data_IF_468025877788
#
_entry.id   IF_468025877788
#
_cell.length_a   1.000
_cell.length_b   1.000
_cell.length_c   1.000
_cell.angle_alpha   90.00
_cell.angle_beta   90.00
_cell.angle_gamma   90.00
#
_symmetry.space_group_name_H-M   'P 1'
#
loop_
_entity.id
_entity.type
_entity.pdbx_description
1 polymer ?
#
# COMPACT_ATOMS: atom_id res chain seq x y z
N UNK A 1 2.41 -22.65 -6.80
CA UNK A 1 3.02 -21.33 -6.22
C UNK A 1 3.42 -21.17 -5.11
N UNK A 2 4.29 -21.02 -4.28
CA UNK A 2 4.51 -20.72 -2.85
C UNK A 2 4.48 -19.14 -2.83
N UNK A 3 3.08 -18.47 -1.84
CA UNK A 3 3.60 -16.85 -1.48
C UNK A 3 3.58 -16.57 -0.31
N UNK A 4 4.81 -15.63 0.25
CA UNK A 4 4.74 -15.37 1.50
C UNK A 4 3.92 -14.20 1.61
N UNK A 5 3.12 -13.85 3.10
CA UNK A 5 2.71 -12.58 3.63
C UNK A 5 3.47 -12.36 4.70
N UNK A 6 4.11 -10.88 4.38
CA UNK A 6 4.80 -10.44 5.60
C UNK A 6 3.56 -9.27 6.38
N UNK A 7 3.11 -9.31 7.75
CA UNK A 7 2.24 -8.82 8.40
C UNK A 7 1.17 -8.95 7.62
N UNK A 8 0.23 -9.93 8.82
CA UNK A 8 -1.20 -10.39 7.94
C UNK A 8 -2.07 -8.78 8.30
N UNK A 9 -2.52 -8.69 9.68
CA UNK A 9 -3.24 -7.14 9.64
C UNK A 9 -4.19 -8.00 9.43
N UNK A 10 -5.27 -6.54 9.77
CA UNK A 10 -6.46 -6.79 8.97
C UNK A 10 -6.60 -6.77 7.75
N UNK A 11 -6.43 -6.72 6.92
CA UNK A 11 -6.09 -6.49 5.26
C UNK A 11 -5.34 -7.49 4.68
N UNK A 12 -4.42 -8.25 5.01
CA UNK A 12 -3.56 -9.55 4.58
C UNK A 12 -4.22 -11.39 5.08
N UNK A 13 -4.74 -10.35 6.10
CA UNK A 13 -5.95 -11.73 7.03
C UNK A 13 -6.91 -12.42 5.56
N UNK A 14 -7.63 -11.45 5.48
CA UNK A 14 -8.83 -12.15 4.02
C UNK A 14 -8.32 -12.68 2.51
N UNK A 15 -6.79 -11.88 2.49
CA UNK A 15 -6.50 -12.23 1.33
C UNK A 15 -5.58 -13.03 1.39
N UNK A 16 -4.88 -13.84 2.49
CA UNK A 16 -4.28 -14.68 2.96
C UNK A 16 -5.13 -15.64 2.48
N UNK A 17 -6.20 -15.65 3.00
CA UNK A 17 -7.66 -16.62 2.90
C UNK A 17 -7.76 -16.91 1.51
N UNK A 18 -8.13 -15.81 0.99
CA UNK A 18 -8.21 -15.81 0.01
C UNK A 18 -7.55 -17.03 -1.46
N UNK A 19 -6.07 -17.13 -0.89
CA UNK A 19 -5.15 -17.77 -2.23
C UNK A 19 -4.91 -18.66 -1.31
N UNK A 20 -4.97 -19.35 0.12
CA UNK A 20 -5.30 -21.13 0.28
C UNK A 20 -6.52 -21.23 -0.60
N UNK A 21 -7.56 -20.61 -0.53
CA UNK A 21 -8.97 -21.57 -1.18
C UNK A 21 -8.24 -21.23 -2.55
N UNK A 22 -7.67 -20.69 -2.90
CA UNK A 22 -7.21 -20.85 -4.65
C UNK A 22 -5.95 -21.45 -4.62
N UNK A 23 -6.04 -22.54 -3.77
CA UNK A 23 -4.69 -23.44 -3.72
C UNK A 23 -3.27 -23.26 -4.25
N UNK A 24 -3.41 -21.94 -3.25
CA UNK A 24 -1.80 -21.42 -3.48
C UNK A 24 -0.98 -22.37 -1.57
N UNK A 25 0.14 -22.41 -1.72
CA UNK A 25 0.52 -22.81 -0.39
C UNK A 25 1.30 -21.24 0.07
N UNK A 26 0.51 -20.90 1.36
CA UNK A 26 1.49 -19.83 1.78
C UNK A 26 1.95 -19.99 2.87
N UNK A 27 3.66 -19.17 3.01
CA UNK A 27 4.34 -18.74 4.31
C UNK A 27 3.96 -17.60 5.05
N UNK A 28 3.97 -16.95 6.23
CA UNK A 28 2.97 -16.05 6.69
C UNK A 28 3.98 -15.46 7.72
N UNK A 29 4.25 -14.30 7.30
CA UNK A 29 5.23 -13.34 8.46
C UNK A 29 4.49 -12.74 9.65
N UNK A 30 4.90 -12.06 10.29
CA UNK A 30 4.75 -10.74 11.42
C UNK A 30 5.74 -10.41 12.11
N UNK A 31 6.10 -9.15 12.65
CA UNK A 31 7.13 -8.35 12.94
C UNK A 31 8.11 -9.14 13.72
N UNK A 32 8.44 -10.16 14.13
CA UNK A 32 9.31 -10.83 14.54
C UNK A 32 10.30 -11.16 13.42
N UNK A 33 11.57 -10.91 13.52
CA UNK A 33 13.08 -10.73 12.88
C UNK A 33 13.18 -12.63 12.71
N UNK A 34 12.58 -13.15 13.34
CA UNK A 34 13.04 -15.09 13.24
C UNK A 34 12.60 -15.73 11.74
N UNK A 35 11.28 -14.69 11.24
CA UNK A 35 10.93 -15.50 9.72
C UNK A 35 11.69 -14.98 8.36
N UNK A 36 12.25 -13.88 8.53
CA UNK A 36 13.28 -13.85 7.14
C UNK A 36 14.03 -14.94 6.96
N UNK A 37 14.02 -16.16 8.42
CA UNK A 37 15.38 -17.48 8.24
C UNK A 37 14.48 -17.92 7.35
N UNK A 38 13.32 -18.09 7.55
CA UNK A 38 12.39 -19.01 6.68
C UNK A 38 11.40 -18.73 5.54
N UNK A 39 11.98 -17.64 5.08
CA UNK A 39 11.61 -17.46 3.32
C UNK A 39 13.05 -18.10 2.24
N UNK A 40 11.86 -18.84 1.53
CA UNK A 40 13.01 -19.25 0.51
C UNK A 40 13.56 -18.10 -0.79
N UNK A 41 14.27 -18.37 -0.94
CA UNK A 41 15.02 -17.81 -2.40
C UNK A 41 13.71 -17.69 -3.59
N UNK A 42 12.94 -17.08 -4.01
CA UNK A 42 12.30 -16.84 -5.13
C UNK A 42 11.14 -17.46 -4.50
N UNK A 43 10.67 -16.84 -3.30
CA UNK A 43 9.34 -17.52 -2.79
C UNK A 43 8.44 -15.58 -3.37
N UNK A 44 7.22 -15.89 -4.16
CA UNK A 44 6.41 -14.77 -4.18
C UNK A 44 5.60 -13.91 -2.73
N UNK A 45 6.68 -12.67 -2.50
CA UNK A 45 6.25 -12.36 -1.26
C UNK A 45 4.87 -11.23 -1.39
N UNK A 46 4.38 -10.53 -0.37
CA UNK A 46 3.35 -9.75 -0.48
C UNK A 46 3.39 -9.22 0.95
N UNK A 47 3.79 -7.98 1.12
CA UNK A 47 3.48 -7.10 2.29
C UNK A 47 2.04 -6.60 2.50
N UNK A 48 0.99 -6.84 3.41
CA UNK A 48 0.12 -6.99 3.33
C UNK A 48 -0.08 -5.93 5.16
N UNK A 49 1.19 -5.41 5.39
CA UNK A 49 0.85 -4.63 6.55
C UNK A 49 0.67 -3.30 7.07
N UNK A 50 -0.13 -2.88 8.32
CA UNK A 50 -0.65 -1.38 7.90
C UNK A 50 0.53 -0.72 8.10
N UNK A 51 2.02 -1.24 8.56
CA UNK A 51 2.85 -0.43 9.37
C UNK A 51 3.31 0.90 8.52
N UNK A 52 3.99 1.68 8.72
CA UNK A 52 4.73 2.70 8.32
C UNK A 52 5.62 2.40 7.27
N UNK A 53 6.05 3.64 6.04
CA UNK A 53 6.24 3.06 5.05
C UNK A 53 7.96 2.72 4.93
N UNK A 54 8.35 3.30 5.92
CA UNK A 54 9.83 2.76 6.54
C UNK A 54 10.10 1.74 7.31
N UNK A 55 9.36 1.02 7.85
CA UNK A 55 9.56 -0.78 7.81
C UNK A 55 9.54 -1.36 6.74
N UNK A 56 8.34 -1.23 6.17
CA UNK A 56 8.14 -1.63 4.76
C UNK A 56 9.01 -1.84 3.78
N UNK A 57 10.26 -0.48 3.00
CA UNK A 57 11.25 -0.42 2.28
C UNK A 57 12.03 -1.66 3.50
N UNK A 58 12.48 -1.83 4.83
CA UNK A 58 13.53 -2.07 5.18
C UNK A 58 13.63 -3.68 5.36
N UNK A 59 12.39 -4.00 5.75
CA UNK A 59 11.72 -5.24 5.20
C UNK A 59 11.71 -5.99 3.66
N UNK A 60 11.58 -5.00 2.49
CA UNK A 60 11.64 -5.07 1.46
C UNK A 60 13.63 -5.43 0.97
N UNK A 61 14.10 -4.39 1.66
CA UNK A 61 15.86 -4.39 1.31
C UNK A 61 16.48 -5.82 1.93
N UNK A 62 15.59 -6.09 3.48
CA UNK A 62 15.85 -7.35 3.86
C UNK A 62 15.68 -8.86 3.13
N UNK A 63 14.23 -8.62 2.14
CA UNK A 63 13.77 -9.82 1.65
C UNK A 63 14.70 -9.76 0.42
N UNK A 64 15.32 -8.49 -0.35
CA UNK A 64 16.14 -8.80 -1.51
C UNK A 64 17.48 -9.33 -1.19
N UNK A 65 18.10 -8.94 -0.15
CA UNK A 65 19.22 -9.30 0.26
C UNK A 65 19.21 -11.20 0.34
N UNK A 66 18.26 -11.73 0.27
CA UNK A 66 17.96 -13.40 0.12
C UNK A 66 17.27 -13.42 -1.28
N UNK A 67 17.30 -13.39 -1.76
CA UNK A 67 17.12 -12.91 -3.45
C UNK A 67 15.48 -13.57 -2.92
N UNK A 68 14.78 -12.26 -2.83
CA UNK A 68 13.44 -12.66 -2.30
C UNK A 68 12.80 -11.51 -2.79
N UNK A 69 11.60 -11.37 -4.37
CA UNK A 69 10.87 -10.52 -4.41
C UNK A 69 9.82 -9.65 -3.74
N UNK A 70 9.47 -8.80 -3.06
CA UNK A 70 8.31 -8.46 -2.47
C UNK A 70 7.94 -7.31 -3.33
N UNK A 71 6.68 -8.17 -3.73
CA UNK A 71 6.05 -7.49 -4.93
C UNK A 71 5.48 -6.32 -5.40
N UNK A 72 4.85 -6.38 -6.67
CA UNK A 72 5.07 -5.04 -7.15
C UNK A 72 4.01 -4.10 -6.32
N UNK A 73 4.18 -3.26 -5.60
CA UNK A 73 3.24 -2.53 -4.60
C UNK A 73 3.80 -1.17 -5.63
N UNK A 74 3.12 0.02 -5.38
CA UNK A 74 3.39 1.49 -6.16
C UNK A 74 4.54 1.60 -5.12
N UNK A 75 4.18 1.78 -4.00
CA UNK A 75 5.43 2.27 -2.79
C UNK A 75 6.99 1.79 -3.45
N UNK A 76 6.79 0.35 -3.85
CA UNK A 76 8.08 -0.22 -3.90
C UNK A 76 8.81 0.39 -5.40
N UNK A 77 8.09 1.23 -6.33
CA UNK A 77 8.86 1.88 -7.13
C UNK A 77 8.88 3.15 -7.53
N UNK A 78 8.64 3.93 -6.56
CA UNK A 78 8.61 5.37 -6.26
C UNK A 78 7.14 5.97 -6.37
N UNK A 79 6.33 4.93 -6.27
CA UNK A 79 4.78 5.42 -6.68
C UNK A 79 4.74 5.62 -7.66
N UNK A 80 5.74 4.73 -8.88
CA UNK A 80 4.60 4.71 -10.39
C UNK A 80 3.60 3.19 -10.19
N UNK A 81 2.89 3.90 -11.63
CA UNK A 81 1.55 2.98 -11.65
C UNK A 81 0.84 2.70 -10.74
N UNK A 82 0.08 1.94 -10.71
CA UNK A 82 -1.25 2.02 -9.44
C UNK A 82 -2.19 2.96 -9.71
N UNK A 83 -3.04 3.23 -8.70
CA UNK A 83 -3.88 4.24 -8.69
C UNK A 83 -3.54 5.79 -8.61
N UNK A 84 -3.85 6.12 -9.57
CA UNK A 84 -3.46 7.69 -10.01
C UNK A 84 -4.07 8.85 -9.06
N UNK A 85 -3.45 9.53 -8.20
CA UNK A 85 -3.75 10.91 -7.69
C UNK A 85 -4.54 11.65 -7.77
N UNK A 86 -4.78 11.53 -9.13
CA UNK A 86 -5.90 12.70 -10.01
C UNK A 86 -7.06 12.43 -10.33
N UNK A 87 -6.95 10.92 -10.47
CA UNK A 87 -8.02 9.88 -10.24
C UNK A 87 -8.82 9.83 -8.98
N UNK A 88 -7.84 9.76 -7.67
CA UNK A 88 -8.51 10.17 -6.58
C UNK A 88 -9.27 10.80 -5.91
N UNK A 89 -8.48 12.12 -6.57
CA UNK A 89 -9.30 13.55 -6.79
C UNK A 89 -10.38 13.70 -7.23
N UNK A 90 -10.55 12.83 -8.42
CA UNK A 90 -11.70 13.24 -8.92
C UNK A 90 -13.20 12.48 -8.35
N UNK A 91 -12.54 11.30 -7.89
CA UNK A 91 -13.49 10.35 -6.96
C UNK A 91 -14.03 11.22 -5.25
N UNK A 92 -13.15 11.77 -4.91
CA UNK A 92 -13.79 12.27 -4.04
C UNK A 92 -14.23 13.64 -3.99
N UNK A 93 -13.82 14.27 -5.19
CA UNK A 93 -15.09 15.56 -6.46
C UNK A 93 -16.14 15.27 -6.15
N UNK A 94 -16.25 13.77 -7.11
CA UNK A 94 -17.91 13.15 -7.15
C UNK A 94 -18.56 12.90 -5.47
N UNK A 95 -17.24 11.97 -4.74
CA UNK A 95 -18.31 11.81 -3.35
C UNK A 95 -18.70 13.20 -2.34
N UNK A 96 -17.47 14.14 -2.33
CA UNK A 96 -18.46 14.90 -1.89
C UNK A 96 -19.52 15.76 -2.32
N UNK A 97 -19.66 16.15 -3.79
CA UNK A 97 -20.44 16.76 -4.54
C UNK A 97 -22.04 15.91 -4.03
N UNK A 98 -22.27 14.08 -4.28
CA UNK A 98 -23.33 13.46 -3.76
C UNK A 98 -23.35 13.85 -2.22
N UNK A 99 -22.55 14.17 -1.53
CA UNK A 99 -22.83 13.81 -0.07
C UNK A 99 -23.32 15.20 -0.13
N UNK A 100 -23.09 16.64 -0.68
CA UNK A 100 -23.85 17.79 -0.75
C UNK A 100 -25.26 17.64 -1.13
N UNK A 101 -25.61 16.76 -1.92
CA UNK A 101 -26.98 16.84 -2.72
C UNK A 101 -27.80 16.15 -1.61
N UNK A 102 -26.91 15.00 -1.12
CA UNK A 102 -27.83 14.28 0.24
C UNK A 102 -28.00 14.95 1.46
N UNK A 103 -27.64 16.11 1.23
CA UNK A 103 -27.31 17.01 3.17
C UNK A 103 -26.47 16.32 3.61
N UNK A 104 -25.22 15.46 3.74
CA UNK A 104 -24.88 14.94 4.25
C UNK A 104 -23.57 15.28 4.58
N UNK A 105 -22.69 15.50 5.79
CA UNK A 105 -21.65 16.33 6.37
C UNK A 105 -20.60 15.03 6.05
N UNK A 106 -19.68 15.17 5.20
CA UNK A 106 -18.41 14.47 4.55
C UNK A 106 -16.94 14.98 5.11
N UNK A 107 -17.02 15.85 6.35
CA UNK A 107 -15.44 16.38 7.10
C UNK A 107 -14.52 16.28 6.33
N UNK A 108 -14.18 14.43 6.50
CA UNK A 108 -12.94 13.92 6.42
C UNK A 108 -12.62 14.22 5.07
N UNK A 109 -13.56 13.63 3.95
CA UNK A 109 -13.74 13.42 3.04
C UNK A 109 -13.41 14.80 2.01
N UNK A 110 -13.59 16.38 2.85
CA UNK A 110 -13.26 17.19 2.20
C UNK A 110 -12.05 17.67 2.46
N UNK A 111 -11.75 17.36 3.57
CA UNK A 111 -9.81 17.27 4.00
C UNK A 111 -9.06 16.57 3.39
N UNK A 112 -9.76 15.27 3.27
CA UNK A 112 -8.91 14.74 1.90
C UNK A 112 -8.76 14.96 0.43
N UNK A 113 -9.56 15.79 0.47
CA UNK A 113 -9.83 15.88 -1.17
C UNK A 113 -9.05 17.25 -1.33
N UNK A 114 -8.91 18.15 -0.26
CA UNK A 114 -8.05 19.33 -0.08
C UNK A 114 -6.44 18.72 -0.45
N UNK A 115 -6.13 17.63 -0.05
CA UNK A 115 -4.44 17.29 0.73
C UNK A 115 -4.28 16.58 -0.63
N UNK A 116 -4.98 15.60 -1.58
CA UNK A 116 -5.33 14.98 -3.24
C UNK A 116 -4.87 16.52 -3.97
N UNK A 117 -6.13 17.72 -3.66
CA UNK A 117 -5.56 18.74 -4.56
C UNK A 117 -4.09 19.35 -4.34
N UNK A 118 -3.66 19.59 -3.05
CA UNK A 118 -2.56 20.12 -3.13
C UNK A 118 -1.32 19.11 -3.57
N UNK A 119 -1.57 17.78 -3.69
CA UNK A 119 -0.48 16.83 -4.31
C UNK A 119 -0.50 16.99 -5.80
N UNK A 120 -1.43 17.47 -6.49
CA UNK A 120 -1.97 17.25 -7.82
C UNK A 120 -1.31 18.58 -7.73
N UNK A 121 -1.29 20.04 -7.29
CA UNK A 121 -0.55 21.39 -7.77
C UNK A 121 0.99 20.83 -7.73
N UNK A 122 1.24 20.17 -6.44
CA UNK A 122 2.55 19.59 -6.67
C UNK A 122 3.14 19.09 -8.32
N UNK A 123 2.69 18.98 -8.83
CA UNK A 123 2.89 17.55 -9.96
C UNK A 123 2.97 16.56 -10.06
N UNK A 124 2.49 16.07 -8.60
CA UNK A 124 2.74 14.47 -8.30
C UNK A 124 1.54 13.57 -8.83
N UNK A 125 0.47 14.48 -9.40
CA UNK A 125 -1.35 13.84 -9.90
C UNK A 125 -0.81 12.58 -10.58
N UNK A 126 0.13 12.21 -11.54
CA UNK A 126 0.44 10.54 -11.77
C UNK A 126 0.93 9.83 -11.23
N UNK A 127 1.22 9.88 -9.93
CA UNK A 127 2.12 9.18 -9.13
C UNK A 127 0.36 8.32 -8.39
N UNK A 128 0.89 6.84 -7.91
CA UNK A 128 -0.29 6.62 -6.98
C UNK A 128 -0.59 7.45 -6.18
N UNK A 129 -1.84 7.07 -5.42
CA UNK A 129 -2.42 8.09 -4.83
C UNK A 129 -2.30 7.73 -3.10
N UNK A 130 -1.49 6.95 -2.73
CA UNK A 130 -0.43 6.63 -1.60
C UNK A 130 0.72 7.25 -1.43
N UNK A 131 1.13 8.26 -2.65
CA UNK A 131 2.57 8.71 -2.73
C UNK A 131 1.89 9.67 -2.11
N UNK A 132 0.98 10.47 -1.67
CA UNK A 132 0.82 11.68 -0.55
C UNK A 132 1.38 11.58 0.74
N UNK A 133 1.74 10.16 1.28
CA UNK A 133 2.56 10.14 2.38
C UNK A 133 3.91 10.85 2.01
N UNK A 134 4.80 11.44 1.32
CA UNK A 134 6.09 11.69 0.93
C UNK A 134 5.82 13.35 0.97
N UNK A 135 4.95 13.78 1.29
CA UNK A 135 4.55 15.23 1.58
C UNK A 135 4.64 15.59 2.60
N UNK A 136 4.74 14.40 3.78
CA UNK A 136 4.76 14.25 5.36
C UNK A 136 6.44 13.98 5.85
N UNK A 137 6.93 13.05 5.00
CA UNK A 137 8.08 12.75 5.46
C UNK A 137 9.23 13.73 5.07
N UNK A 138 10.19 13.71 6.42
CA UNK A 138 11.22 14.61 6.44
C UNK A 138 11.88 14.42 5.36
N UNK A 139 12.76 15.34 4.47
CA UNK A 139 13.50 15.80 3.84
C UNK A 139 15.01 15.30 4.27
N UNK A 140 15.85 14.32 4.42
CA UNK A 140 17.12 14.15 4.70
C UNK A 140 18.25 15.32 3.93
#
# INVERSE_FOLDING_TARGET
MRIAFIGLGNMGAPRARNLIKAGHQLNLFDLNKAVLAGIRPGTPTVNCSTIDPQTARDVSKAAAAKGVDMGDAPASRGYTGGFGAELMLKDLGLATEAARQAHQPVILGAVAQQLYQAMSLRGEGGKDFSAIVEGYRKKD
#
